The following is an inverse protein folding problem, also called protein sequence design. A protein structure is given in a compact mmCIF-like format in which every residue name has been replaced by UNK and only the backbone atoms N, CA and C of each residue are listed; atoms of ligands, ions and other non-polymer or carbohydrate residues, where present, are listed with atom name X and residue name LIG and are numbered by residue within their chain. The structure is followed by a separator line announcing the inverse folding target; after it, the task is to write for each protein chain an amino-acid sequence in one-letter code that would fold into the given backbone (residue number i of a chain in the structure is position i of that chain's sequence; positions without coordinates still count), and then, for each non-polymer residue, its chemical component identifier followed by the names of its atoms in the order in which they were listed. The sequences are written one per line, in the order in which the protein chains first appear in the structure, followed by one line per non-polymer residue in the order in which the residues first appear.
data_IF_796514341207
#
_entry.id   IF_796514341207
#
_cell.length_a   1.000
_cell.length_b   1.000
_cell.length_c   1.000
_cell.angle_alpha   90.00
_cell.angle_beta   90.00
_cell.angle_gamma   90.00
#
_symmetry.space_group_name_H-M   'P 1'
#
loop_
_entity.id
_entity.type
_entity.pdbx_description
1 polymer ?
#
# COMPACT_ATOMS: atom_id res chain seq x y z
N UNK A 1 1.17 16.12 -10.25
CA UNK A 1 1.58 14.35 -10.76
C UNK A 1 1.34 13.95 -11.46
N UNK A 2 1.46 13.13 -12.60
CA UNK A 2 0.98 12.45 -13.20
C UNK A 2 -0.19 11.44 -13.06
N UNK A 3 0.01 11.38 -11.95
CA UNK A 3 -1.17 10.29 -11.42
C UNK A 3 -1.99 10.74 -11.52
N UNK A 4 -2.34 12.08 -10.67
CA UNK A 4 -3.38 13.06 -10.69
C UNK A 4 -4.19 13.47 -12.34
N UNK A 5 -3.32 14.18 -12.59
CA UNK A 5 -3.66 14.59 -14.15
C UNK A 5 -4.13 13.22 -14.94
N UNK A 6 -4.18 12.40 -14.73
CA UNK A 6 -5.02 11.38 -15.07
C UNK A 6 -5.95 10.71 -14.15
N UNK A 7 -5.81 10.66 -13.16
CA UNK A 7 -6.83 10.56 -12.57
C UNK A 7 -8.33 11.66 -12.24
N UNK A 8 -7.88 12.90 -12.46
CA UNK A 8 -8.97 13.90 -13.06
C UNK A 8 -9.65 14.27 -14.27
N UNK A 9 -8.80 13.10 -15.34
CA UNK A 9 -9.35 12.57 -16.85
C UNK A 9 -10.30 11.55 -16.52
N UNK A 10 -10.42 11.22 -15.63
CA UNK A 10 -11.87 10.24 -15.62
C UNK A 10 -11.01 8.74 -15.98
N UNK A 11 -9.49 8.67 -15.76
CA UNK A 11 -8.68 7.80 -16.19
C UNK A 11 -7.72 7.22 -15.45
N UNK A 12 -8.67 6.71 -14.15
CA UNK A 12 -8.21 6.08 -12.92
C UNK A 12 -7.30 4.94 -13.18
N UNK A 13 -7.48 3.71 -14.26
CA UNK A 13 -6.88 2.62 -13.90
C UNK A 13 -5.56 3.10 -14.47
N UNK A 14 -5.04 4.07 -15.10
CA UNK A 14 -3.73 4.82 -15.79
C UNK A 14 -3.41 5.41 -14.97
N UNK A 15 -3.82 6.23 -13.47
CA UNK A 15 -3.40 7.24 -12.59
C UNK A 15 -2.78 6.00 -11.73
N UNK A 16 -3.54 4.61 -11.16
CA UNK A 16 -3.76 3.65 -10.10
C UNK A 16 -2.14 2.86 -11.06
N UNK A 17 -2.13 2.30 -12.02
CA UNK A 17 -0.89 1.80 -12.23
C UNK A 17 0.32 2.93 -12.33
N UNK A 18 -0.11 3.72 -12.76
CA UNK A 18 1.58 4.97 -12.97
C UNK A 18 1.93 5.10 -11.04
N UNK A 19 0.68 5.14 -10.36
CA UNK A 19 1.04 5.40 -8.68
C UNK A 19 1.65 3.75 -8.05
N UNK A 20 1.19 2.36 -8.63
CA UNK A 20 1.45 1.55 -7.92
C UNK A 20 2.84 0.95 -9.09
N UNK A 21 3.76 1.53 -9.72
CA UNK A 21 5.33 1.19 -10.10
C UNK A 21 5.92 0.89 -8.60
N UNK A 22 6.40 -0.56 -8.59
CA UNK A 22 6.81 -0.64 -7.39
C UNK A 22 8.71 -0.04 -7.88
N UNK A 23 8.70 1.33 -7.84
CA UNK A 23 9.72 2.32 -7.76
C UNK A 23 10.48 1.78 -6.25
N UNK A 24 10.08 2.21 -5.53
CA UNK A 24 10.15 2.70 -4.06
C UNK A 24 10.75 1.16 -3.40
N UNK A 25 9.55 -0.02 -3.76
CA UNK A 25 9.95 -1.60 -3.45
C UNK A 25 11.23 -1.94 -4.13
N UNK A 26 11.46 -1.23 -4.85
CA UNK A 26 12.45 -2.06 -5.97
C UNK A 26 14.09 -1.93 -5.13
N UNK A 27 14.33 -0.54 -5.21
CA UNK A 27 15.36 0.32 -4.57
C UNK A 27 15.51 -0.41 -3.03
N UNK A 28 14.22 -0.63 -2.50
CA UNK A 28 14.53 -0.98 -0.73
C UNK A 28 14.84 -2.72 -1.02
N UNK A 29 14.31 -3.27 -2.16
CA UNK A 29 14.43 -4.70 -2.15
C UNK A 29 16.19 -4.98 -2.32
N UNK A 30 17.03 -3.73 -3.40
CA UNK A 30 17.90 -3.79 -3.86
C UNK A 30 18.60 -3.89 -2.56
N UNK A 31 18.58 -2.64 -2.10
CA UNK A 31 19.41 -2.17 -0.71
C UNK A 31 19.75 -3.22 0.20
N UNK A 32 18.17 -4.20 0.49
CA UNK A 32 18.64 -5.09 1.70
C UNK A 32 19.46 -6.26 0.92
N UNK A 33 19.17 -6.61 -0.31
CA UNK A 33 19.85 -7.39 -1.66
C UNK A 33 21.59 -7.28 -0.89
N UNK A 34 21.88 -5.91 -1.06
CA UNK A 34 23.17 -5.48 -1.27
C UNK A 34 24.06 -5.94 0.13
N UNK A 35 22.80 -5.43 1.38
CA UNK A 35 23.55 -5.32 2.59
C UNK A 35 23.53 -6.65 3.51
N UNK A 36 22.30 -7.66 3.01
CA UNK A 36 22.07 -8.74 3.85
C UNK A 36 22.24 -10.02 2.86
N UNK A 37 22.05 -9.92 1.28
CA UNK A 37 21.90 -11.03 0.85
C UNK A 37 20.54 -11.82 0.29
N UNK A 38 20.47 -12.51 -0.15
CA UNK A 38 19.57 -13.11 -0.81
C UNK A 38 18.10 -13.61 0.61
N UNK A 39 18.66 -14.24 1.17
CA UNK A 39 17.59 -14.48 2.51
C UNK A 39 17.39 -13.52 3.05
N UNK A 40 17.77 -12.02 3.27
CA UNK A 40 17.33 -10.88 3.72
C UNK A 40 16.58 -10.27 2.72
N UNK A 41 16.48 -10.43 1.59
CA UNK A 41 15.44 -9.77 0.11
C UNK A 41 14.26 -10.62 0.39
N UNK A 42 14.49 -12.18 0.28
CA UNK A 42 13.52 -12.87 0.16
C UNK A 42 12.57 -12.62 1.80
N UNK A 43 12.85 -12.35 2.85
CA UNK A 43 12.41 -12.59 3.83
C UNK A 43 11.47 -10.95 3.69
N UNK A 44 12.09 -9.95 3.60
CA UNK A 44 11.46 -8.93 3.13
C UNK A 44 10.62 -8.80 2.08
N UNK A 45 10.15 -9.58 1.21
CA UNK A 45 9.36 -9.82 0.23
C UNK A 45 8.24 -10.47 0.62
N UNK A 46 8.41 -11.57 1.71
CA UNK A 46 7.36 -11.85 2.48
C UNK A 46 6.92 -11.31 3.61
N UNK A 47 7.28 -10.44 3.81
CA UNK A 47 6.72 -9.58 5.20
C UNK A 47 5.73 -8.27 3.78
N UNK A 48 6.55 -8.66 2.60
CA UNK A 48 5.43 -7.19 1.95
C UNK A 48 4.24 -7.92 1.74
N UNK A 49 4.10 -9.65 0.94
CA UNK A 49 2.60 -10.49 1.27
C UNK A 49 1.82 -10.82 2.25
N UNK A 50 2.60 -10.33 3.33
CA UNK A 50 1.86 -10.58 4.23
C UNK A 50 1.46 -9.35 5.25
N UNK A 51 1.66 -8.35 4.82
CA UNK A 51 0.99 -6.90 4.61
C UNK A 51 -0.01 -6.73 3.72
N UNK A 52 0.19 -7.12 2.91
CA UNK A 52 -1.06 -7.28 1.59
C UNK A 52 -2.34 -7.02 1.98
N UNK A 53 -2.89 -7.91 3.02
CA UNK A 53 -4.54 -8.28 3.69
C UNK A 53 -5.08 -6.65 4.22
N UNK A 54 -3.65 -6.27 5.03
CA UNK A 54 -4.38 -4.93 5.52
C UNK A 54 -3.98 -3.72 4.56
N UNK A 55 -3.21 -3.92 3.87
CA UNK A 55 -3.52 -2.88 2.57
C UNK A 55 -4.26 -3.02 1.91
N UNK A 56 -5.14 -4.02 1.29
CA UNK A 56 -6.17 -4.42 0.85
C UNK A 56 -7.65 -3.85 1.60
N UNK A 57 -7.40 -4.31 2.75
CA UNK A 57 -8.36 -3.40 4.00
C UNK A 57 -8.64 -1.91 4.06
N UNK A 58 -7.38 -1.48 3.62
CA UNK A 58 -7.36 -0.19 3.64
C UNK A 58 -8.37 0.65 2.00
N UNK A 59 -7.86 -0.12 1.28
CA UNK A 59 -8.07 0.61 -0.01
C UNK A 59 -10.09 -0.11 -0.33
N UNK A 60 -10.69 -0.69 0.16
CA UNK A 60 -11.64 -0.95 0.51
C UNK A 60 -12.49 0.08 1.29
N UNK A 61 -11.87 0.06 2.62
CA UNK A 61 -12.03 1.37 3.65
C UNK A 61 -12.55 2.67 2.60
N UNK A 62 -11.70 2.71 1.85
CA UNK A 62 -11.52 4.37 1.32
C UNK A 62 -12.58 4.09 0.06
N UNK A 63 -12.91 3.12 -0.66
CA UNK A 63 -13.93 2.81 -1.49
C UNK A 63 -15.40 2.99 -1.08
N UNK A 64 -14.97 2.40 0.15
CA UNK A 64 -16.86 2.53 1.26
C UNK A 64 -17.08 3.56 1.60
N UNK A 65 -15.59 4.38 2.37
CA UNK A 65 -16.62 5.18 3.29
C UNK A 65 -16.08 6.52 2.26
N UNK A 66 -15.29 6.62 1.31
CA UNK A 66 -15.02 8.45 0.36
C UNK A 66 -16.78 8.45 0.17
N UNK A 67 -17.36 7.62 -0.64
CA UNK A 67 -18.75 8.61 -0.86
C UNK A 67 -19.95 8.69 0.28
N UNK A 68 -19.40 8.41 1.46
CA UNK A 68 -20.01 8.35 2.63
C UNK A 68 -20.03 9.06 3.96
N UNK A 69 -18.54 9.26 3.79
CA UNK A 69 -17.83 9.81 5.08
C UNK A 69 -17.08 11.49 4.49
N UNK A 70 -17.20 11.70 3.14
CA UNK A 70 -16.27 12.63 2.79
C UNK A 70 -14.68 12.38 2.56
N UNK A 71 -13.77 12.80 2.25
CA UNK A 71 -12.22 12.55 1.96
C UNK A 71 -11.52 12.20 3.27
N UNK A 72 -11.95 13.85 4.19
CA UNK A 72 -10.99 13.67 5.30
C UNK A 72 -11.15 12.52 6.36
N UNK A 73 -12.33 12.38 6.83
CA UNK A 73 -13.16 10.91 7.75
C UNK A 73 -12.60 9.61 7.20
N UNK A 74 -12.65 9.75 5.95
CA UNK A 74 -12.58 8.38 5.53
C UNK A 74 -11.09 7.97 5.11
N UNK A 75 -9.81 8.83 4.92
CA UNK A 75 -8.58 8.60 4.93
C UNK A 75 -8.18 8.32 6.75
N UNK A 76 -8.94 8.77 7.70
CA UNK A 76 -8.65 8.96 9.35
C UNK A 76 -8.81 7.09 9.03
N UNK A 77 -10.25 7.09 9.36
CA UNK A 77 -10.73 5.89 9.42
C UNK A 77 -10.10 4.82 8.55
N UNK A 78 -9.77 4.65 7.47
CA UNK A 78 -9.09 3.87 6.53
C UNK A 78 -7.52 3.71 7.22
N UNK A 79 -6.89 4.64 7.71
CA UNK A 79 -5.37 4.52 7.97
C UNK A 79 -5.32 4.06 9.24
N UNK A 80 -6.50 4.16 10.44
CA UNK A 80 -6.22 3.63 11.07
C UNK A 80 -6.99 2.17 11.28
N UNK A 81 -7.26 1.30 10.42
CA UNK A 81 -8.29 0.21 10.04
C UNK A 81 -6.80 -0.58 9.54
N UNK A 82 -5.82 0.01 8.58
CA UNK A 82 -4.71 -0.07 8.18
C UNK A 82 -3.41 -0.77 9.16
N UNK A 83 -3.31 0.28 10.27
CA UNK A 83 -2.75 0.10 11.29
C UNK A 83 -3.09 -0.59 12.01
N UNK A 84 -4.34 -1.10 12.75
CA UNK A 84 -4.63 -1.96 13.85
C UNK A 84 -4.10 -3.52 13.35
N UNK A 85 -4.56 -3.43 11.60
CA UNK A 85 -4.70 -4.96 10.86
C UNK A 85 -3.00 -4.70 10.53
N UNK A 86 -2.49 -4.05 10.34
CA UNK A 86 -0.85 -4.45 9.86
C UNK A 86 -0.22 -4.35 11.50
N UNK A 87 -0.70 -4.46 12.95
CA UNK A 87 -0.25 -4.19 13.77
C UNK A 87 -0.57 -5.87 14.50
N UNK A 88 -1.59 -6.06 14.01
CA UNK A 88 -2.59 -7.24 14.02
C UNK A 88 -1.92 -8.56 13.42
N UNK A 89 -1.20 -8.32 12.29
CA UNK A 89 -0.61 -8.91 11.80
C UNK A 89 0.75 -9.36 11.46
N UNK A 90 1.77 -8.20 12.29
CA UNK A 90 2.94 -8.43 12.70
C UNK A 90 2.98 -9.04 13.95
N UNK A 91 1.90 -9.39 15.39
CA UNK A 91 1.98 -9.69 15.88
C UNK A 91 1.49 -11.41 16.07
N UNK A 92 1.54 -11.75 15.03
CA UNK A 92 1.47 -13.52 14.62
C UNK A 92 2.21 -13.79 13.55
N UNK A 93 2.98 -13.29 13.32
CA UNK A 93 4.09 -14.02 12.70
C UNK A 93 5.82 -13.33 13.97
#
# INVERSE_FOLDING_TARGET
MIVTYFGSQGKSELAVFVAFLPATTLITVCTIYFAGGTGAAVSYAKSMLILLPAWVLYAVGLLLLLPRLGLALSIVVSVAVYLGAAFLTMKLT
#
